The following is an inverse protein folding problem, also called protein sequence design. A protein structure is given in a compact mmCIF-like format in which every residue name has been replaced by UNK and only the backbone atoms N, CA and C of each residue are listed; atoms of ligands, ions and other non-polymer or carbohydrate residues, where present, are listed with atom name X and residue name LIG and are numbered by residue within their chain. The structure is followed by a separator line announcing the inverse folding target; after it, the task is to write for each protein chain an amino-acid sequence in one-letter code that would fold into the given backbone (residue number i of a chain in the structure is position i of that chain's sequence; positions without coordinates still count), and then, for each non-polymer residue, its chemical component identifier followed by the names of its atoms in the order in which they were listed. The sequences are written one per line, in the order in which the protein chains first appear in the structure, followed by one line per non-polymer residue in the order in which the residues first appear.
data_IF_708503636575
#
_entry.id   IF_708503636575
#
_cell.length_a   1.000
_cell.length_b   1.000
_cell.length_c   1.000
_cell.angle_alpha   90.00
_cell.angle_beta   90.00
_cell.angle_gamma   90.00
#
_symmetry.space_group_name_H-M   'P 1'
#
loop_
_entity.id
_entity.type
_entity.pdbx_description
1 polymer ?
#
# COMPACT_ATOMS: atom_id res chain seq x y z
N UNK A 1 5.42 -16.93 4.63
CA UNK A 1 4.64 -15.94 3.66
C UNK A 1 5.91 -14.82 3.10
N UNK A 2 5.31 -14.11 2.00
CA UNK A 2 5.86 -13.90 1.10
C UNK A 2 5.71 -12.41 1.14
N UNK A 3 5.54 -11.49 2.36
CA UNK A 3 5.34 -9.85 1.98
C UNK A 3 5.59 -9.76 3.89
N UNK A 4 6.38 -8.23 3.66
CA UNK A 4 6.32 -7.81 4.93
C UNK A 4 5.52 -6.44 5.28
N UNK A 5 5.02 -6.12 6.10
CA UNK A 5 4.50 -4.64 6.06
C UNK A 5 5.27 -4.05 6.76
N UNK A 6 5.55 -2.40 5.89
CA UNK A 6 6.87 -1.83 6.58
C UNK A 6 5.82 -1.22 7.86
N UNK A 7 6.54 -0.77 8.82
CA UNK A 7 6.16 0.17 9.98
C UNK A 7 4.91 1.25 9.03
N UNK A 8 5.84 2.20 8.37
CA UNK A 8 5.39 3.37 7.64
C UNK A 8 4.11 2.86 7.03
N UNK A 9 3.57 1.30 6.25
CA UNK A 9 2.67 1.37 5.54
C UNK A 9 1.60 1.35 7.20
N UNK A 10 1.92 0.36 7.65
CA UNK A 10 1.15 0.34 8.91
C UNK A 10 0.47 1.54 9.37
N UNK A 11 1.36 2.23 9.85
CA UNK A 11 0.79 3.57 9.96
C UNK A 11 0.09 4.49 8.97
N UNK A 12 0.28 4.25 7.37
CA UNK A 12 -0.58 4.33 6.69
C UNK A 12 -1.97 3.82 7.02
N UNK A 13 -2.40 2.49 6.81
CA UNK A 13 -3.24 1.73 7.16
C UNK A 13 -4.07 2.09 8.52
N UNK A 14 -3.26 2.81 9.70
CA UNK A 14 -4.18 3.22 10.54
C UNK A 14 -4.81 4.42 10.34
N UNK A 15 -4.16 5.54 9.82
CA UNK A 15 -4.31 6.54 9.19
C UNK A 15 -5.45 6.50 8.40
N UNK A 16 -5.67 4.96 7.23
CA UNK A 16 -7.10 4.71 6.03
C UNK A 16 -7.96 4.94 6.61
N UNK A 17 -7.55 4.09 8.28
CA UNK A 17 -9.17 3.19 8.70
C UNK A 17 -9.81 4.62 9.59
N UNK A 18 -8.93 5.14 10.19
CA UNK A 18 -9.10 6.31 11.04
C UNK A 18 -10.14 7.30 10.14
N UNK A 19 -9.62 7.92 8.68
CA UNK A 19 -10.22 8.85 8.05
C UNK A 19 -12.17 7.95 7.74
N UNK A 20 -12.06 6.41 7.30
CA UNK A 20 -13.08 6.21 7.10
C UNK A 20 -14.04 5.90 8.14
N UNK A 21 -13.64 5.46 9.41
CA UNK A 21 -14.08 5.33 10.84
C UNK A 21 -14.73 6.82 10.94
N UNK A 22 -14.39 7.96 10.98
CA UNK A 22 -14.67 9.09 11.44
C UNK A 22 -15.77 9.40 10.39
N UNK A 23 -15.48 9.63 9.26
CA UNK A 23 -16.14 9.90 8.10
C UNK A 23 -17.48 9.02 7.61
N UNK A 24 -17.38 7.66 7.84
CA UNK A 24 -18.46 7.02 7.43
C UNK A 24 -18.85 6.38 8.74
N UNK A 25 -18.08 4.90 8.70
CA UNK A 25 -18.74 3.71 9.82
C UNK A 25 -17.04 2.94 10.29
N UNK A 26 -17.12 2.27 10.97
CA UNK A 26 -16.04 1.16 11.34
C UNK A 26 -16.18 0.12 10.50
N UNK A 27 -17.35 -0.05 10.17
CA UNK A 27 -17.98 -0.94 9.26
C UNK A 27 -16.77 -0.82 7.86
N UNK A 28 -17.35 0.53 7.19
CA UNK A 28 -16.47 0.93 5.76
C UNK A 28 -15.17 0.90 6.15
N UNK A 29 -14.40 1.31 7.29
CA UNK A 29 -13.10 1.59 7.28
C UNK A 29 -12.48 0.46 7.41
N UNK A 30 -12.94 -1.06 8.16
CA UNK A 30 -13.01 -2.74 7.70
C UNK A 30 -12.94 -2.61 6.55
N UNK A 31 -13.93 -2.66 5.89
CA UNK A 31 -14.03 -3.12 4.17
C UNK A 31 -12.74 -2.43 3.57
N UNK A 32 -12.61 -1.15 3.97
CA UNK A 32 -11.74 -0.57 2.99
C UNK A 32 -10.07 -0.97 3.48
N UNK A 33 -9.59 -0.95 4.45
CA UNK A 33 -8.80 -1.75 4.33
C UNK A 33 -8.64 -3.05 4.35
N UNK A 34 -9.23 -4.20 4.72
CA UNK A 34 -9.39 -5.55 3.99
C UNK A 34 -9.19 -5.75 2.66
N UNK A 35 -9.78 -4.80 1.59
CA UNK A 35 -9.70 -4.46 0.29
C UNK A 35 -7.87 -4.42 0.17
N UNK A 36 -7.33 -3.19 0.58
CA UNK A 36 -6.01 -3.10 0.21
C UNK A 36 -5.20 -4.17 0.60
N UNK A 37 -4.87 -4.97 2.26
CA UNK A 37 -4.12 -6.06 3.01
C UNK A 37 -4.42 -7.34 2.09
N UNK A 38 -5.68 -7.35 1.51
CA UNK A 38 -5.91 -8.59 0.46
C UNK A 38 -5.03 -8.80 -0.47
N UNK A 39 -4.61 -7.46 -1.37
CA UNK A 39 -3.73 -7.54 -2.29
C UNK A 39 -2.31 -7.32 -1.73
N UNK A 40 -2.24 -7.47 -0.87
CA UNK A 40 -0.27 -7.49 -0.43
C UNK A 40 -0.20 -9.28 -0.02
N UNK A 41 -1.00 -10.01 -0.05
CA UNK A 41 -0.91 -11.52 -0.64
C UNK A 41 -0.58 -11.82 -2.30
N UNK A 42 -1.29 -11.37 -2.58
CA UNK A 42 -1.25 -11.21 -4.38
C UNK A 42 0.19 -10.84 -4.89
N UNK A 43 0.59 -9.86 -4.29
CA UNK A 43 1.79 -9.09 -4.47
C UNK A 43 3.33 -9.98 -3.95
N UNK A 44 3.19 -10.41 -2.82
CA UNK A 44 3.99 -11.51 -2.17
C UNK A 44 4.29 -12.56 -3.37
N UNK A 45 3.13 -12.73 -4.03
CA UNK A 45 3.17 -14.43 -4.42
C UNK A 45 3.36 -14.21 -6.06
N UNK A 46 3.36 -12.54 -6.52
CA UNK A 46 3.60 -12.60 -7.79
C UNK A 46 4.19 -11.07 -7.88
N UNK A 47 5.53 -10.75 -7.43
CA UNK A 47 6.12 -9.41 -6.69
C UNK A 47 6.59 -8.77 -8.44
N UNK A 48 6.29 -9.61 -9.34
CA UNK A 48 6.76 -8.78 -10.69
C UNK A 48 5.32 -8.15 -11.13
N UNK A 49 4.22 -8.33 -10.70
CA UNK A 49 3.00 -7.78 -11.52
C UNK A 49 2.32 -6.33 -11.65
N UNK A 50 3.32 -5.81 -10.55
CA UNK A 50 3.25 -4.14 -10.31
C UNK A 50 3.86 -3.52 -11.29
N UNK A 51 3.34 -1.95 -11.75
CA UNK A 51 3.90 -1.26 -12.99
C UNK A 51 5.06 -0.81 -11.89
N UNK A 52 6.35 -0.19 -12.66
CA UNK A 52 7.24 0.37 -11.86
C UNK A 52 7.30 1.47 -11.38
N UNK A 53 7.71 2.13 -10.42
CA UNK A 53 7.38 3.16 -9.65
C UNK A 53 8.74 3.98 -9.16
N UNK A 54 9.85 3.65 -10.22
CA UNK A 54 11.52 4.21 -10.34
C UNK A 54 11.51 5.86 -10.29
N UNK A 55 10.45 6.98 -11.22
CA UNK A 55 10.49 7.79 -10.80
C UNK A 55 10.06 8.32 -9.38
N UNK A 56 9.57 7.35 -8.93
CA UNK A 56 9.31 7.71 -6.82
C UNK A 56 10.41 7.67 -6.56
N UNK A 57 10.93 6.46 -6.74
CA UNK A 57 12.15 5.24 -5.92
C UNK A 57 12.72 4.65 -6.69
N UNK A 58 13.81 4.74 -6.72
CA UNK A 58 14.48 3.76 -7.45
C UNK A 58 14.16 1.69 -6.86
N UNK A 59 13.87 0.95 -7.75
CA UNK A 59 13.16 -0.30 -7.44
C UNK A 59 11.93 -0.50 -6.75
N UNK A 60 11.43 0.97 -6.74
CA UNK A 60 9.75 0.76 -6.18
C UNK A 60 8.70 0.12 -7.35
N UNK A 61 7.99 -0.14 -7.01
CA UNK A 61 6.78 -0.75 -7.79
C UNK A 61 5.29 -0.44 -6.99
N UNK A 62 4.39 0.26 -7.83
CA UNK A 62 3.09 0.03 -6.95
C UNK A 62 1.82 -0.38 -7.73
N UNK A 63 0.54 -0.70 -7.02
CA UNK A 63 -0.15 -0.88 -8.43
C UNK A 63 -2.09 -0.69 -6.97
N UNK A 64 -2.73 -0.63 -8.02
CA UNK A 64 -3.96 0.15 -7.02
C UNK A 64 -5.10 -1.24 -6.44
N UNK A 65 -5.33 -0.60 -5.47
CA UNK A 65 -6.25 -1.19 -4.48
C UNK A 65 -7.40 -0.20 -4.12
N UNK A 66 -8.56 -0.22 -4.82
CA UNK A 66 -9.27 1.09 -5.23
C UNK A 66 -9.10 2.34 -5.35
N UNK A 67 -9.26 3.22 -4.76
CA UNK A 67 -8.84 4.46 -5.06
C UNK A 67 -7.32 4.37 -4.41
N UNK A 68 -7.03 3.76 -3.58
CA UNK A 68 -5.19 3.75 -2.97
C UNK A 68 -4.58 3.05 -3.35
N UNK A 69 -2.79 3.29 -3.85
CA UNK A 69 -1.81 3.03 -4.35
C UNK A 69 -1.11 2.34 -3.31
N UNK A 70 -0.44 0.89 -3.50
CA UNK A 70 0.15 0.67 -2.79
C UNK A 70 1.64 0.24 -3.49
N UNK A 71 2.62 0.70 -2.53
CA UNK A 71 4.02 0.79 -3.47
C UNK A 71 4.92 -0.03 -2.16
N UNK A 72 5.73 -1.02 -2.34
CA UNK A 72 6.53 -2.12 -2.49
C UNK A 72 7.60 -2.37 -3.46
N UNK A 73 8.41 -2.96 -3.09
CA UNK A 73 9.66 -3.39 -3.30
C UNK A 73 9.99 -5.17 -3.34
N UNK A 74 10.44 -5.78 -4.48
CA UNK A 74 10.60 -7.19 -4.47
C UNK A 74 11.94 -7.05 -3.79
N UNK A 75 11.77 -8.26 -2.90
CA UNK A 75 13.12 -8.63 -2.07
C UNK A 75 13.52 -10.27 -2.57
N UNK A 76 14.59 -10.66 -1.83
CA UNK A 76 15.10 -12.54 -2.14
C UNK A 76 13.88 -12.98 -1.53
N UNK A 77 12.92 -12.68 -0.64
CA UNK A 77 11.91 -13.75 0.58
C UNK A 77 10.49 -12.96 -0.22
N UNK A 78 10.46 -12.23 -1.30
CA UNK A 78 9.10 -11.59 -1.27
C UNK A 78 8.78 -10.16 -1.80
N UNK A 79 8.59 -9.47 -1.17
CA UNK A 79 8.19 -8.26 -1.40
C UNK A 79 7.84 -7.27 -0.12
N UNK A 80 8.27 -6.44 0.06
CA UNK A 80 8.05 -5.61 1.43
C UNK A 80 7.17 -4.29 1.05
N UNK A 81 5.79 -4.19 1.97
CA UNK A 81 5.23 -2.84 1.80
C UNK A 81 5.44 -2.10 2.21
N UNK A 82 5.79 -0.94 1.52
CA UNK A 82 6.39 0.48 1.91
C UNK A 82 5.45 1.27 2.16
N UNK A 83 4.52 1.92 1.63
CA UNK A 83 3.33 2.44 1.87
C UNK A 83 2.21 2.16 1.20
N UNK A 84 1.03 2.89 1.54
CA UNK A 84 -0.24 2.83 0.62
C UNK A 84 -0.62 4.42 0.86
N UNK A 85 -0.98 5.23 -0.32
CA UNK A 85 -1.46 6.39 -0.43
C UNK A 85 -2.39 6.38 -1.41
N UNK A 86 -3.80 7.85 -1.00
CA UNK A 86 -4.76 7.70 -1.97
C UNK A 86 -3.83 8.35 -2.84
N UNK A 87 -4.45 7.80 -4.51
CA UNK A 87 -3.72 7.78 -5.84
C UNK A 87 -3.96 9.35 -5.86
N UNK A 88 -4.55 10.51 -5.01
CA UNK A 88 -4.82 11.53 -5.55
C UNK A 88 -3.55 12.18 -4.77
N UNK A 89 -3.20 11.93 -4.36
CA UNK A 89 -2.13 12.89 -3.06
C UNK A 89 -0.52 12.71 -4.48
N UNK A 90 0.14 13.76 -3.86
CA UNK A 90 1.45 14.07 -4.57
C UNK A 90 2.40 13.21 -3.82
N UNK A 91 2.21 11.93 -4.81
CA UNK A 91 3.34 10.37 -4.22
C UNK A 91 4.18 10.62 -3.76
N UNK A 92 5.13 11.70 -4.89
CA UNK A 92 6.86 11.41 -4.93
C UNK A 92 7.11 12.39 -3.38
N UNK A 93 6.02 13.66 -3.11
CA UNK A 93 6.54 14.11 -1.91
C UNK A 93 6.18 13.12 -0.75
N UNK A 94 4.79 12.25 -0.55
CA UNK A 94 4.40 11.83 0.42
C UNK A 94 5.47 10.63 0.46
N UNK A 95 6.01 9.91 -0.74
CA UNK A 95 6.99 8.45 -0.39
C UNK A 95 8.38 9.43 0.87
N UNK A 96 8.38 10.29 0.25
CA UNK A 96 9.52 11.04 0.61
C UNK A 96 9.86 11.53 2.36
N UNK A 97 9.05 11.97 2.83
CA UNK A 97 8.17 12.55 3.67
C UNK A 97 8.99 11.64 5.31
#
# INVERSE_FOLDING_TARGET
MRYRVSADAERDLEEIFLYWATRASLETADRVVDRITDRFWLRGEHPDAGKSAGDIAVGVKCFPAGKYLIYYRKTRRGTDILHIFHGARDQRTAFNR
#
